data_IF_601862095102
#
_entry.id   IF_601862095102
#
_cell.length_a   1.000
_cell.length_b   1.000
_cell.length_c   1.000
_cell.angle_alpha   90.00
_cell.angle_beta   90.00
_cell.angle_gamma   90.00
#
_symmetry.space_group_name_H-M   'P 1'
#
loop_
_entity.id
_entity.type
_entity.pdbx_description
1 polymer ?
#
# COMPACT_ATOMS: atom_id res chain seq x y z
N UNK A 1 -17.56 -14.84 31.81
CA UNK A 1 -16.76 -14.73 30.30
C UNK A 1 -15.66 -13.79 30.26
N UNK A 2 -14.46 -13.79 29.83
CA UNK A 2 -13.65 -12.82 29.52
C UNK A 2 -14.13 -12.41 27.82
N UNK A 3 -14.40 -11.43 27.72
CA UNK A 3 -14.78 -10.89 26.59
C UNK A 3 -13.68 -10.53 25.88
N UNK A 4 -12.69 -11.20 24.95
CA UNK A 4 -12.02 -11.01 23.84
C UNK A 4 -12.15 -10.01 22.81
N UNK A 5 -11.11 -9.02 23.08
CA UNK A 5 -11.63 -8.02 21.54
C UNK A 5 -10.47 -8.32 20.75
N UNK A 6 -10.95 -8.29 19.36
CA UNK A 6 -10.04 -7.90 18.61
C UNK A 6 -9.89 -6.78 17.37
N UNK A 7 -8.84 -6.31 17.02
CA UNK A 7 -8.80 -4.83 16.01
C UNK A 7 -8.48 -5.41 14.53
N UNK A 8 -9.17 -5.14 13.80
CA UNK A 8 -8.87 -4.98 12.39
C UNK A 8 -7.88 -3.93 11.30
N UNK A 9 -6.73 -3.92 10.99
CA UNK A 9 -6.59 -2.76 10.46
C UNK A 9 -6.31 -3.02 9.27
N UNK A 10 -6.77 -1.96 8.35
CA UNK A 10 -6.89 -2.04 7.12
C UNK A 10 -6.25 -0.66 6.35
N UNK A 11 -5.42 -0.75 5.49
CA UNK A 11 -4.31 -0.35 4.52
C UNK A 11 -5.03 0.14 3.26
N UNK A 12 -5.94 0.90 2.98
CA UNK A 12 -6.50 0.87 1.41
C UNK A 12 -5.94 1.67 0.46
N UNK A 13 -6.25 2.19 -0.74
CA UNK A 13 -5.85 2.97 -1.72
C UNK A 13 -5.68 4.35 -1.05
N UNK A 14 -6.70 5.15 -0.34
CA UNK A 14 -6.71 6.32 0.18
C UNK A 14 -6.75 6.48 1.80
N UNK A 15 -7.18 5.58 2.12
CA UNK A 15 -7.06 5.89 3.83
C UNK A 15 -6.82 4.51 4.48
N UNK A 16 -6.71 4.64 5.81
CA UNK A 16 -6.07 3.67 6.92
C UNK A 16 -7.62 3.64 7.71
N UNK A 17 -8.00 2.41 7.85
CA UNK A 17 -9.21 1.71 9.14
C UNK A 17 -9.03 1.20 10.03
N UNK A 18 -9.77 0.99 11.15
CA UNK A 18 -9.31 0.34 12.00
C UNK A 18 -10.96 0.12 12.41
N UNK A 19 -11.22 -1.75 13.03
CA UNK A 19 -12.61 -1.51 13.50
C UNK A 19 -11.97 -2.85 14.77
N UNK A 20 -12.60 -2.61 15.71
CA UNK A 20 -12.59 -3.33 17.23
C UNK A 20 -14.22 -4.50 17.46
N UNK A 21 -14.10 -5.82 17.05
CA UNK A 21 -14.95 -6.32 16.99
C UNK A 21 -14.82 -7.37 18.45
N UNK A 22 -16.08 -7.43 19.24
CA UNK A 22 -15.74 -8.30 20.36
C UNK A 22 -15.60 -9.49 19.58
N UNK A 23 -15.87 -10.89 20.29
CA UNK A 23 -14.97 -11.91 19.37
C UNK A 23 -15.70 -13.26 19.56
N UNK A 24 -16.67 -12.54 20.43
CA UNK A 24 -17.78 -13.87 21.12
C UNK A 24 -19.38 -13.51 19.76
N UNK A 25 -19.31 -12.70 19.45
CA UNK A 25 -20.82 -12.15 18.29
C UNK A 25 -20.68 -11.23 17.33
N UNK A 26 -19.41 -11.15 17.16
CA UNK A 26 -18.60 -10.05 16.04
C UNK A 26 -19.06 -8.69 16.00
N UNK A 27 -20.05 -8.46 17.44
CA UNK A 27 -20.51 -6.60 17.47
C UNK A 27 -19.03 -5.78 17.75
N UNK A 28 -19.47 -4.99 16.57
CA UNK A 28 -18.73 -4.03 16.12
C UNK A 28 -18.67 -2.71 17.48
N UNK A 29 -17.45 -2.66 18.21
CA UNK A 29 -16.80 -2.02 19.27
C UNK A 29 -16.53 -0.66 19.23
N UNK A 30 -15.85 -0.45 18.15
CA UNK A 30 -15.37 0.95 17.73
C UNK A 30 -14.85 1.12 16.90
N UNK A 31 -14.48 2.17 15.63
CA UNK A 31 -14.36 2.26 14.38
C UNK A 31 -13.35 3.78 13.95
N UNK A 32 -12.48 3.64 13.51
CA UNK A 32 -12.08 4.82 13.08
C UNK A 32 -11.30 4.83 11.28
N UNK A 33 -11.45 6.12 10.67
CA UNK A 33 -10.89 6.39 9.67
C UNK A 33 -9.91 7.14 9.40
N UNK A 34 -8.80 7.27 8.82
CA UNK A 34 -8.24 8.76 8.58
C UNK A 34 -7.17 8.43 6.91
N UNK A 35 -7.37 9.61 6.60
CA UNK A 35 -7.60 10.00 5.00
C UNK A 35 -5.56 9.58 4.89
N UNK A 36 -5.03 9.65 3.82
CA UNK A 36 -3.47 9.84 4.27
C UNK A 36 -3.51 11.14 3.61
N UNK A 37 -2.53 12.13 4.21
CA UNK A 37 -2.42 13.24 4.06
C UNK A 37 -1.36 13.64 2.84
N UNK A 38 -1.19 13.04 1.97
CA UNK A 38 -0.91 12.78 0.29
C UNK A 38 -1.51 12.53 -0.59
N UNK A 39 -2.76 11.27 0.30
CA UNK A 39 -3.59 10.59 -0.99
C UNK A 39 -2.71 9.62 -2.14
N UNK A 40 -3.01 9.48 -3.16
CA UNK A 40 -2.37 9.08 -4.55
C UNK A 40 -1.53 10.03 -5.47
N UNK A 41 -0.35 10.17 -5.51
CA UNK A 41 0.37 11.18 -5.89
C UNK A 41 0.54 10.65 -7.51
N UNK A 42 -0.61 11.22 -8.36
CA UNK A 42 -0.33 10.55 -9.86
C UNK A 42 -0.46 12.00 -11.22
N UNK A 43 0.15 12.93 -10.53
CA UNK A 43 0.62 14.17 -11.16
C UNK A 43 1.69 15.00 -10.76
N UNK A 44 1.35 15.14 -9.35
CA UNK A 44 2.58 15.94 -8.63
C UNK A 44 3.11 14.93 -7.80
N UNK A 45 4.78 14.84 -7.28
CA UNK A 45 5.14 14.41 -6.39
C UNK A 45 4.50 15.15 -5.61
N UNK A 46 4.12 15.76 -5.06
CA UNK A 46 3.60 16.57 -3.96
C UNK A 46 4.15 16.52 -2.28
N UNK A 47 4.64 15.42 -1.66
CA UNK A 47 5.25 15.23 -0.66
C UNK A 47 6.44 15.25 -1.05
N UNK A 48 7.18 15.58 -2.01
CA UNK A 48 8.44 16.31 -1.99
C UNK A 48 8.61 17.65 -2.96
N UNK A 49 9.05 17.76 -3.48
CA UNK A 49 9.15 19.15 -4.26
C UNK A 49 8.18 19.86 -5.36
N UNK A 50 6.95 18.80 -5.58
CA UNK A 50 5.71 19.23 -6.25
C UNK A 50 6.05 18.87 -7.99
N UNK A 51 7.48 18.74 -8.57
CA UNK A 51 7.45 18.15 -10.06
C UNK A 51 6.43 17.30 -10.29
N UNK A 52 6.16 17.59 -11.69
CA UNK A 52 5.47 16.82 -12.41
C UNK A 52 6.08 15.20 -12.46
N UNK A 53 4.70 14.10 -12.76
CA UNK A 53 4.90 13.03 -12.69
C UNK A 53 4.56 12.96 -14.04
N UNK A 54 5.19 11.96 -14.75
CA UNK A 54 5.06 10.93 -15.71
C UNK A 54 3.69 10.56 -16.18
N UNK A 55 2.71 10.41 -17.35
CA UNK A 55 1.94 9.32 -17.20
C UNK A 55 1.74 8.30 -16.16
N UNK A 56 0.71 8.09 -15.85
CA UNK A 56 0.68 6.59 -15.17
C UNK A 56 1.39 5.96 -14.12
N UNK A 57 1.89 7.14 -13.31
CA UNK A 57 2.28 6.91 -12.26
C UNK A 57 1.17 7.20 -11.24
N UNK A 58 1.36 6.33 -10.14
CA UNK A 58 0.38 6.24 -9.07
C UNK A 58 1.42 5.91 -7.83
N UNK A 59 1.61 6.95 -6.93
CA UNK A 59 2.59 6.58 -6.02
C UNK A 59 1.81 6.86 -4.47
N UNK A 60 2.48 6.88 -3.02
CA UNK A 60 2.17 7.21 -2.14
C UNK A 60 3.61 7.11 -1.16
N UNK A 61 2.75 8.13 -0.10
CA UNK A 61 4.40 8.41 1.02
C UNK A 61 4.58 7.09 2.09
N UNK A 62 4.80 6.56 1.96
CA UNK A 62 5.15 5.53 3.35
C UNK A 62 5.15 6.09 4.65
N UNK A 63 5.01 7.63 5.03
CA UNK A 63 4.89 8.38 6.50
C UNK A 63 3.26 8.08 6.52
N UNK A 64 2.85 8.26 5.84
CA UNK A 64 1.07 8.54 5.81
C UNK A 64 1.10 6.92 6.36
N UNK A 65 1.15 6.39 6.11
CA UNK A 65 0.62 4.46 6.79
C UNK A 65 1.16 4.72 8.22
N UNK A 66 2.39 5.27 8.55
CA UNK A 66 2.66 5.25 9.88
C UNK A 66 1.83 6.34 10.80
N UNK A 67 1.56 7.45 10.35
CA UNK A 67 0.91 8.57 10.30
C UNK A 67 -0.43 8.12 10.91
N UNK A 68 -0.92 7.43 9.56
CA UNK A 68 -2.51 7.07 9.61
C UNK A 68 -2.59 5.82 10.78
N UNK A 69 -1.35 4.98 10.92
CA UNK A 69 -1.71 3.61 12.28
C UNK A 69 -1.77 3.94 13.47
N UNK A 70 -1.12 5.23 13.60
CA UNK A 70 -0.94 5.86 14.96
C UNK A 70 -2.49 6.79 15.68
N UNK A 71 -3.00 6.92 14.58
CA UNK A 71 -4.24 7.95 14.88
C UNK A 71 -5.39 6.75 14.67
N UNK A 72 -6.02 6.11 13.43
CA UNK A 72 -6.67 5.56 14.06
C UNK A 72 -6.47 4.20 14.83
N UNK A 73 -5.49 3.75 15.09
CA UNK A 73 -5.30 2.68 16.67
C UNK A 73 -6.18 3.35 17.44
N UNK A 74 -5.53 4.75 17.98
CA UNK A 74 -5.86 5.67 19.11
C UNK A 74 -7.54 5.97 18.91
N UNK A 75 -7.88 6.28 17.96
CA UNK A 75 -9.29 6.72 17.89
C UNK A 75 -10.34 5.55 17.70
N UNK A 76 -9.66 4.27 17.31
CA UNK A 76 -10.68 3.55 17.40
C UNK A 76 -10.47 2.25 18.77
N UNK A 77 -9.73 2.73 19.62
CA UNK A 77 -9.69 2.11 21.08
C UNK A 77 -10.24 3.19 21.93
N UNK A 78 -10.28 4.07 21.82
CA UNK A 78 -10.62 5.11 22.68
C UNK A 78 -12.59 5.49 22.62
N UNK A 79 -12.92 5.08 20.74
CA UNK A 79 -14.53 4.76 20.69
C UNK A 79 -14.58 3.75 21.36
N UNK A 80 -14.00 2.48 21.21
CA UNK A 80 -14.44 1.30 21.76
C UNK A 80 -14.36 1.06 23.41
N UNK A 81 -13.71 1.84 23.88
CA UNK A 81 -13.06 1.98 25.60
C UNK A 81 -12.25 0.74 25.91
N UNK A 82 -12.18 -0.33 24.72
CA UNK A 82 -11.43 -1.82 25.67
C UNK A 82 -10.50 -1.53 24.74
N UNK A 83 -8.78 -2.72 24.99
CA UNK A 83 -7.96 -3.11 24.73
C UNK A 83 -8.08 -4.26 24.00
N UNK A 84 -7.71 -4.77 22.40
CA UNK A 84 -7.98 -5.11 21.67
C UNK A 84 -6.29 -6.73 21.37
N UNK A 85 -6.96 -7.26 21.32
CA UNK A 85 -5.71 -8.02 19.93
C UNK A 85 -5.85 -7.15 18.59
N UNK A 86 -4.80 -7.38 17.95
CA UNK A 86 -4.62 -6.99 16.74
C UNK A 86 -4.32 -7.86 15.59
N UNK A 87 -4.77 -7.33 14.24
CA UNK A 87 -4.94 -8.15 12.88
C UNK A 87 -4.37 -7.28 12.37
N UNK A 88 -3.21 -7.26 11.08
CA UNK A 88 -2.93 -6.29 10.44
C UNK A 88 -3.38 -6.97 8.47
N UNK A 89 -4.23 -6.02 7.91
CA UNK A 89 -4.73 -6.16 6.50
C UNK A 89 -3.76 -5.10 6.00
N UNK A 90 -3.15 -5.13 4.23
CA UNK A 90 -2.72 -4.23 3.62
C UNK A 90 -3.32 -4.54 2.12
N UNK A 91 -3.05 -3.26 1.03
CA UNK A 91 -3.20 -3.65 -0.25
C UNK A 91 -1.84 -4.09 -0.83
N UNK A 92 -2.03 -5.42 -1.49
CA UNK A 92 -1.20 -6.26 -2.24
C UNK A 92 -0.57 -5.35 -3.17
N UNK A 93 0.45 -5.67 -4.00
CA UNK A 93 1.03 -5.76 -5.09
C UNK A 93 1.59 -4.43 -4.59
N UNK A 94 1.64 -3.80 -3.81
CA UNK A 94 2.29 -1.85 -3.60
C UNK A 94 3.35 -2.20 -2.70
N UNK A 95 4.45 -2.04 -3.42
CA UNK A 95 5.89 -1.68 -3.35
C UNK A 95 6.78 -0.76 -3.51
N UNK A 96 7.85 -0.97 -2.36
CA UNK A 96 8.30 0.90 -1.81
C UNK A 96 10.16 -0.52 -1.68
N UNK A 97 11.11 0.46 -2.41
CA UNK A 97 12.19 0.80 -2.36
C UNK A 97 13.01 0.64 -0.85
N UNK A 98 13.18 0.26 -0.26
CA UNK A 98 13.55 0.66 0.95
C UNK A 98 15.78 -0.19 1.17
N UNK A 99 16.35 0.55 1.94
CA UNK A 99 17.11 -0.09 2.60
C UNK A 99 17.56 -1.55 3.06
N UNK A 100 18.62 -1.94 3.54
CA UNK A 100 18.62 -3.44 4.33
C UNK A 100 18.17 -3.43 5.56
N UNK A 101 17.91 -1.77 6.05
CA UNK A 101 17.54 -1.86 7.74
C UNK A 101 15.76 -1.46 7.40
N UNK A 102 15.36 -1.34 6.25
CA UNK A 102 14.09 -0.98 5.80
C UNK A 102 13.58 0.01 6.11
N UNK A 103 14.16 1.25 6.33
CA UNK A 103 14.08 2.39 5.62
C UNK A 103 13.61 2.96 4.25
N UNK A 104 12.61 3.22 3.76
CA UNK A 104 12.27 3.66 2.20
C UNK A 104 13.27 4.48 1.85
N UNK A 105 13.52 4.50 0.44
CA UNK A 105 14.17 5.29 -0.13
C UNK A 105 14.02 6.65 -0.21
N UNK A 106 12.63 6.89 -0.30
CA UNK A 106 12.19 8.38 -0.41
C UNK A 106 12.47 8.83 0.79
N UNK A 107 12.73 8.50 1.97
CA UNK A 107 12.87 9.00 3.66
C UNK A 107 14.58 9.16 3.06
N UNK A 108 15.05 9.10 2.58
CA UNK A 108 16.91 9.64 2.46
C UNK A 108 17.16 11.05 1.66
N UNK A 109 17.09 11.52 1.70
CA UNK A 109 17.60 13.34 1.30
C UNK A 109 17.51 13.48 -0.15
N UNK A 110 18.65 12.67 -0.88
CA UNK A 110 19.67 12.25 -1.72
C UNK A 110 18.56 11.44 -2.56
N UNK A 111 17.40 10.63 -2.82
CA UNK A 111 16.42 9.78 -3.18
C UNK A 111 14.95 10.72 -3.05
N UNK A 112 14.93 12.02 -2.40
CA UNK A 112 13.38 12.36 -1.81
C UNK A 112 13.03 12.98 -3.50
N UNK A 113 13.35 13.65 -4.55
CA UNK A 113 12.91 14.12 -5.44
C UNK A 113 13.35 13.02 -6.59
N UNK A 114 13.46 11.30 -6.20
CA UNK A 114 13.37 10.33 -7.38
C UNK A 114 11.93 9.67 -6.89
N UNK A 115 11.48 9.75 -8.26
CA UNK A 115 9.85 9.20 -8.08
C UNK A 115 9.84 7.75 -8.10
N UNK A 116 11.16 6.96 -8.62
CA UNK A 116 10.77 5.78 -7.91
C UNK A 116 11.62 5.04 -6.70
N UNK A 117 11.79 5.76 -6.44
CA UNK A 117 12.24 5.40 -4.65
C UNK A 117 10.78 5.48 -3.46
N UNK A 118 9.94 6.31 -4.22
CA UNK A 118 8.72 5.97 -3.68
C UNK A 118 7.76 4.92 -3.68
N UNK A 119 6.49 4.59 -3.06
CA UNK A 119 5.54 3.47 -3.17
C UNK A 119 5.10 2.97 -4.48
N UNK A 120 5.01 2.85 -5.29
CA UNK A 120 4.29 2.06 -6.19
C UNK A 120 3.09 1.77 -5.99
N UNK A 121 2.01 2.34 -6.01
CA UNK A 121 0.62 1.38 -5.74
C UNK A 121 0.17 0.87 -6.59
N UNK A 122 -0.63 -0.48 -6.15
CA UNK A 122 -0.91 -1.55 -6.98
C UNK A 122 -1.54 -0.82 -8.33
N UNK A 123 -2.16 0.15 -8.91
CA UNK A 123 -2.84 1.04 -10.54
C UNK A 123 -1.72 1.60 -10.70
N UNK A 124 -0.07 1.58 -10.02
CA UNK A 124 0.93 1.83 -10.72
C UNK A 124 1.02 1.47 -12.32
N UNK A 125 0.94 2.16 -13.06
CA UNK A 125 1.54 1.51 -14.58
C UNK A 125 2.87 1.74 -15.53
N UNK A 126 3.48 2.75 -14.52
CA UNK A 126 4.84 3.52 -15.04
C UNK A 126 5.63 2.57 -15.70
N UNK A 127 5.46 1.09 -15.43
CA UNK A 127 6.36 -0.06 -16.36
C UNK A 127 5.61 -1.05 -17.30
N UNK A 128 4.68 -0.45 -17.98
CA UNK A 128 4.05 -1.10 -19.00
C UNK A 128 4.93 -1.46 -20.21
N UNK A 129 5.71 -0.84 -20.42
CA UNK A 129 6.77 -1.08 -21.48
C UNK A 129 7.78 -2.03 -20.94
N UNK A 130 7.99 -2.67 -19.51
CA UNK A 130 8.83 -3.57 -19.53
C UNK A 130 8.00 -4.94 -18.97
N UNK A 131 6.34 -5.05 -18.77
CA UNK A 131 5.57 -5.73 -18.73
C UNK A 131 5.66 -6.37 -20.27
N UNK A 132 5.08 -5.85 -21.07
CA UNK A 132 4.98 -5.85 -22.62
C UNK A 132 5.87 -6.76 -22.87
N UNK A 133 7.33 -5.87 -22.74
CA UNK A 133 8.89 -6.83 -23.34
C UNK A 133 9.07 -8.23 -22.42
N UNK A 134 7.94 -8.78 -21.00
CA UNK A 134 8.35 -9.67 -20.49
C UNK A 134 7.44 -10.23 -21.11
N UNK A 135 6.68 -10.42 -21.36
CA UNK A 135 5.16 -10.99 -22.01
C UNK A 135 5.72 -11.70 -23.44
N UNK A 136 6.32 -10.61 -24.27
CA UNK A 136 7.13 -10.98 -25.85
C UNK A 136 7.87 -12.04 -25.78
N UNK A 137 8.89 -11.61 -24.71
CA UNK A 137 10.00 -13.07 -24.44
C UNK A 137 9.78 -13.76 -23.98
N UNK A 138 8.28 -14.15 -23.02
CA UNK A 138 7.95 -15.04 -22.61
C UNK A 138 7.06 -16.18 -23.67
N UNK A 139 6.18 -15.26 -24.90
CA UNK A 139 6.09 -16.32 -25.49
C UNK A 139 6.61 -16.51 -26.53
N UNK A 140 8.24 -16.13 -27.20
CA UNK A 140 8.72 -16.49 -28.24
C UNK A 140 9.64 -17.76 -27.30
N UNK A 141 9.73 -17.30 -25.94
CA UNK A 141 10.45 -18.72 -25.22
C UNK A 141 9.55 -20.10 -24.73
N UNK A 142 7.91 -19.77 -25.04
CA UNK A 142 7.12 -20.76 -24.97
C UNK A 142 7.51 -21.23 -23.67
N UNK A 143 7.26 -20.31 -22.21
CA UNK A 143 7.43 -20.37 -20.83
C UNK A 143 6.39 -20.45 -20.96
N UNK A 144 6.32 -21.75 -19.98
CA UNK A 144 4.82 -22.32 -19.28
C UNK A 144 3.92 -21.55 -17.89
N UNK A 145 5.05 -20.89 -17.26
CA UNK A 145 4.33 -20.05 -16.09
C UNK A 145 3.30 -18.63 -17.01
N UNK A 146 3.54 -18.17 -18.00
CA UNK A 146 2.87 -17.46 -18.52
C UNK A 146 1.03 -17.81 -18.64
N UNK A 147 0.98 -19.00 -19.25
CA UNK A 147 -0.70 -19.66 -19.23
C UNK A 147 -1.47 -19.65 -17.82
N UNK A 148 -0.32 -19.42 -15.79
CA UNK A 148 -0.84 -19.48 -14.99
C UNK A 148 -1.26 -17.87 -15.15
N UNK A 149 -0.77 -16.58 -15.96
CA UNK A 149 -1.14 -15.45 -15.59
C UNK A 149 -2.04 -15.06 -17.05
N UNK A 150 -3.29 -16.37 -17.29
CA UNK A 150 -3.50 -16.26 -18.58
C UNK A 150 -3.04 -15.70 -19.90
N UNK A 151 -1.76 -16.25 -20.18
CA UNK A 151 -1.26 -15.61 -21.24
C UNK A 151 -0.52 -14.00 -21.19
N UNK A 152 -0.68 -13.24 -19.91
CA UNK A 152 -0.45 -11.86 -20.23
C UNK A 152 0.36 -11.40 -18.63
N UNK A 153 0.83 -10.18 -18.51
CA UNK A 153 1.68 -10.18 -17.29
C UNK A 153 0.96 -8.48 -17.49
N UNK A 154 0.38 -7.83 -16.67
CA UNK A 154 0.08 -7.05 -16.38
C UNK A 154 1.56 -5.86 -15.79
N UNK A 155 1.35 -4.37 -16.08
CA UNK A 155 2.49 -3.71 -14.98
C UNK A 155 2.32 -3.40 -13.88
N UNK A 156 0.44 -3.61 -13.07
CA UNK A 156 0.30 -3.97 -12.12
C UNK A 156 1.08 -5.21 -11.23
N UNK A 157 1.28 -5.96 -11.66
CA UNK A 157 2.26 -7.07 -10.98
C UNK A 157 3.47 -6.71 -10.55
N UNK A 158 3.70 -7.36 -9.32
CA UNK A 158 5.12 -6.99 -8.97
C UNK A 158 6.49 -6.73 -9.86
N UNK A 159 6.53 -8.13 -10.46
CA UNK A 159 7.71 -8.27 -11.47
C UNK A 159 7.93 -7.30 -12.12
N UNK A 160 6.99 -6.74 -12.94
CA UNK A 160 7.44 -5.25 -13.68
C UNK A 160 7.60 -4.61 -13.14
N UNK A 161 7.11 -3.77 -12.02
CA UNK A 161 7.16 -2.49 -11.15
C UNK A 161 8.99 -2.58 -10.76
#
# INVERSE_FOLDING_TARGET
>A
MNNSYLMGLDFGTLSGRAVIVRASDGAEMGTAVHEYPHGVMDRTLSAADGRKLPPDFALQDPADYLGTLEVIVHKAVEDAGVDPGRGLDVTSATVVAATRNGTPLCQLPEFRNEPHAWVKLWKHHGAQDQADRIVKLAQERREPWLARYGGILSSEMLMPK
#
